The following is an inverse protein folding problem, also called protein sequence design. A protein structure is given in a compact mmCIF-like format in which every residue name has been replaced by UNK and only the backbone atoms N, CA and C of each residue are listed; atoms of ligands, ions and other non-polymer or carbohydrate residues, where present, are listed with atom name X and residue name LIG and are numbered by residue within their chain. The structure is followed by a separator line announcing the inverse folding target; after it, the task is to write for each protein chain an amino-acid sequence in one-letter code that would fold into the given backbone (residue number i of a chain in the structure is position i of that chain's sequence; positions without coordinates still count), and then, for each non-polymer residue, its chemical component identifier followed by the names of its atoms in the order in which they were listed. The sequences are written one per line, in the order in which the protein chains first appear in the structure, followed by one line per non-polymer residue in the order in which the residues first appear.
data_IF_110610866724
#
_entry.id   IF_110610866724
#
_cell.length_a   1.000
_cell.length_b   1.000
_cell.length_c   1.000
_cell.angle_alpha   90.00
_cell.angle_beta   90.00
_cell.angle_gamma   90.00
#
_symmetry.space_group_name_H-M   'P 1'
#
loop_
_entity.id
_entity.type
_entity.pdbx_description
1 polymer ?
#
# COMPACT_ATOMS: atom_id res chain seq x y z
N UNK A 1 -3.40 -18.07 18.80
CA UNK A 1 -2.12 -17.82 18.41
C UNK A 1 -1.59 -17.03 19.88
N UNK A 2 -0.03 -16.92 19.92
CA UNK A 2 0.96 -16.48 20.26
C UNK A 2 0.52 -14.54 19.84
N UNK A 3 0.85 -13.79 21.16
CA UNK A 3 0.73 -12.72 20.88
C UNK A 3 2.11 -11.95 20.28
N UNK A 4 2.28 -11.07 19.47
CA UNK A 4 3.03 -10.85 18.80
C UNK A 4 3.99 -10.17 19.35
N UNK A 5 5.46 -10.69 20.06
CA UNK A 5 6.10 -10.03 21.09
C UNK A 5 7.45 -9.75 20.55
N UNK A 6 7.48 -8.12 21.18
CA UNK A 6 8.51 -7.09 21.15
C UNK A 6 9.49 -7.19 19.74
N UNK A 7 9.25 -5.90 19.01
CA UNK A 7 10.29 -5.95 18.04
C UNK A 7 11.37 -6.44 17.21
N UNK A 8 12.50 -6.81 18.08
CA UNK A 8 13.11 -7.62 17.32
C UNK A 8 13.05 -9.12 17.45
N UNK A 9 12.21 -10.03 18.60
CA UNK A 9 11.96 -11.06 17.75
C UNK A 9 11.01 -11.40 17.06
N UNK A 10 10.02 -10.46 17.09
CA UNK A 10 8.97 -10.84 16.11
C UNK A 10 9.42 -11.11 14.33
N UNK A 11 10.93 -10.74 13.79
CA UNK A 11 11.12 -11.37 12.31
C UNK A 11 11.89 -12.69 12.72
N UNK A 12 12.32 -13.04 13.94
CA UNK A 12 12.84 -14.44 13.83
C UNK A 12 11.59 -15.22 14.04
N UNK A 13 11.01 -15.10 15.47
CA UNK A 13 9.98 -15.96 15.36
C UNK A 13 8.77 -16.21 14.17
N UNK A 14 8.12 -15.15 13.65
CA UNK A 14 7.63 -15.10 11.88
C UNK A 14 8.36 -15.42 11.15
N UNK A 15 9.68 -15.61 10.98
CA UNK A 15 10.55 -16.68 9.69
C UNK A 15 10.24 -17.58 10.35
N UNK A 16 10.58 -18.29 11.18
CA UNK A 16 10.44 -19.66 12.17
C UNK A 16 8.94 -20.56 12.21
N UNK A 17 8.14 -19.83 12.60
CA UNK A 17 6.51 -19.89 12.21
C UNK A 17 6.32 -20.19 11.00
N UNK A 18 6.80 -19.78 9.95
CA UNK A 18 6.46 -19.39 8.69
C UNK A 18 6.64 -20.36 7.77
N UNK A 19 8.57 -20.96 8.52
CA UNK A 19 8.99 -22.07 7.99
C UNK A 19 8.37 -23.26 7.97
N UNK A 20 7.54 -23.42 9.27
CA UNK A 20 6.90 -24.30 9.86
C UNK A 20 5.66 -24.45 8.79
N UNK A 21 4.74 -23.68 8.62
CA UNK A 21 3.45 -23.07 8.22
C UNK A 21 3.63 -22.21 7.00
N UNK A 22 3.82 -22.56 5.87
CA UNK A 22 3.39 -21.74 4.49
C UNK A 22 2.09 -20.67 4.39
N UNK A 23 2.35 -20.03 4.89
CA UNK A 23 0.93 -19.25 5.06
C UNK A 23 0.42 -18.69 3.63
N UNK A 24 -0.42 -19.21 3.14
CA UNK A 24 -1.23 -18.39 1.88
C UNK A 24 -1.47 -17.25 2.13
N UNK A 25 -0.77 -16.55 0.73
CA UNK A 25 -0.63 -14.60 0.51
C UNK A 25 -1.04 -14.23 -0.31
N UNK A 26 -2.56 -13.76 -0.79
CA UNK A 26 -3.08 -13.08 -2.06
C UNK A 26 -2.33 -11.68 -2.19
N UNK A 27 -1.61 -11.17 -3.25
CA UNK A 27 -1.39 -10.01 -3.23
C UNK A 27 -1.58 -9.63 -4.60
N UNK A 28 -1.48 -7.85 -4.96
CA UNK A 28 -2.03 -7.47 -6.11
C UNK A 28 -0.48 -7.76 -6.93
N UNK A 29 -1.03 -8.16 -8.11
CA UNK A 29 0.09 -8.83 -8.89
C UNK A 29 0.20 -7.98 -10.20
N UNK A 30 1.35 -7.73 -11.26
CA UNK A 30 1.63 -9.15 -11.53
C UNK A 30 3.25 -9.63 -10.65
N UNK A 31 4.21 -10.82 -10.81
CA UNK A 31 5.13 -11.05 -10.30
C UNK A 31 6.09 -10.13 -10.40
N UNK A 32 7.15 -9.53 -9.99
CA UNK A 32 7.86 -8.71 -10.33
C UNK A 32 7.55 -7.33 -10.21
N UNK A 33 6.14 -7.07 -9.36
CA UNK A 33 5.80 -5.24 -9.48
C UNK A 33 6.39 -5.03 -7.96
N UNK A 34 5.93 -3.96 -8.03
CA UNK A 34 6.98 -3.63 -6.21
C UNK A 34 5.83 -4.76 -4.99
N UNK A 35 4.47 -4.33 -5.23
CA UNK A 35 3.24 -5.25 -4.41
C UNK A 35 4.00 -6.68 -4.43
N UNK A 36 4.84 -7.47 -5.18
CA UNK A 36 5.39 -8.61 -5.41
C UNK A 36 6.91 -8.44 -4.30
N UNK A 37 7.64 -7.24 -4.99
CA UNK A 37 8.27 -7.03 -4.30
C UNK A 37 8.76 -7.03 -2.41
N UNK A 38 7.30 -6.43 -2.37
CA UNK A 38 7.07 -6.08 -0.61
C UNK A 38 6.56 -7.74 -0.19
N UNK A 39 6.05 -8.16 -0.69
CA UNK A 39 5.11 -9.55 -0.35
C UNK A 39 6.31 -10.44 -0.17
N UNK A 40 7.01 -10.60 -0.97
CA UNK A 40 8.14 -11.71 -0.55
C UNK A 40 9.30 -11.22 0.32
N UNK A 41 9.78 -9.52 0.46
CA UNK A 41 9.94 -9.63 1.94
C UNK A 41 9.34 -9.54 3.21
N UNK A 42 7.71 -9.82 2.86
CA UNK A 42 7.01 -9.40 4.15
C UNK A 42 6.91 -11.20 4.73
N UNK A 43 6.80 -11.87 3.53
CA UNK A 43 6.52 -13.37 3.79
C UNK A 43 7.42 -14.18 2.68
N UNK A 44 8.54 -14.22 3.16
CA UNK A 44 9.74 -14.65 2.74
C UNK A 44 9.43 -16.54 2.56
N UNK A 45 9.16 -17.26 3.16
CA UNK A 45 8.32 -18.33 3.02
C UNK A 45 7.16 -18.66 2.88
N UNK A 46 5.83 -17.47 2.49
CA UNK A 46 4.74 -17.82 2.39
C UNK A 46 4.52 -18.74 0.59
N UNK A 47 3.33 -18.82 0.74
CA UNK A 47 2.46 -19.13 -0.39
C UNK A 47 1.68 -18.03 -1.32
N UNK A 48 3.03 -17.74 -2.31
CA UNK A 48 2.85 -16.27 -2.72
C UNK A 48 1.60 -16.04 -4.11
N UNK A 49 0.39 -15.93 -3.97
CA UNK A 49 -0.84 -16.03 -5.06
C UNK A 49 -1.02 -14.77 -5.35
N UNK A 50 -0.83 -14.23 -6.76
CA UNK A 50 -1.24 -13.21 -7.75
C UNK A 50 -2.60 -12.85 -7.77
N UNK A 51 -2.85 -12.05 -7.83
CA UNK A 51 -4.21 -11.02 -8.42
C UNK A 51 -4.03 -10.39 -9.09
N UNK A 52 -5.45 -10.25 -9.98
CA UNK A 52 -5.34 -9.00 -10.76
C UNK A 52 -5.79 -7.45 -10.21
N UNK A 53 -6.27 -7.76 -9.22
CA UNK A 53 -7.53 -6.69 -8.48
C UNK A 53 -7.40 -6.59 -6.86
N UNK A 54 -7.02 -5.74 -6.58
CA UNK A 54 -7.44 -5.17 -5.14
C UNK A 54 -8.29 -5.66 -4.31
N UNK A 55 -9.52 -6.09 -5.62
CA UNK A 55 -11.06 -6.34 -4.91
C UNK A 55 -10.54 -7.79 -4.59
N UNK A 56 -10.06 -8.44 -5.77
CA UNK A 56 -9.59 -10.10 -5.48
C UNK A 56 -9.35 -10.48 -4.85
N UNK A 57 -8.18 -9.77 -3.94
CA UNK A 57 -7.34 -10.16 -2.86
C UNK A 57 -8.21 -10.32 -1.18
N UNK A 58 -8.78 -8.91 -1.41
CA UNK A 58 -9.39 -8.82 -0.30
C UNK A 58 -10.47 -9.89 0.08
N UNK A 59 -11.48 -10.25 -1.06
CA UNK A 59 -12.37 -11.58 -1.63
C UNK A 59 -11.34 -12.63 -1.03
N UNK A 60 -10.32 -12.93 -1.59
CA UNK A 60 -9.35 -14.38 -1.19
C UNK A 60 -9.21 -14.30 0.35
N UNK A 61 -8.78 -13.74 1.29
CA UNK A 61 -8.89 -13.19 2.53
C UNK A 61 -9.97 -13.14 2.76
N UNK A 62 -11.04 -12.28 2.84
CA UNK A 62 -12.24 -12.99 3.41
C UNK A 62 -12.52 -14.34 3.31
N UNK A 63 -12.74 -14.73 2.07
CA UNK A 63 -13.42 -16.62 2.55
C UNK A 63 -12.67 -17.24 3.01
N UNK A 64 -11.47 -16.88 3.52
CA UNK A 64 -10.22 -17.81 3.90
C UNK A 64 -9.87 -18.71 3.10
N UNK A 65 -9.66 -18.12 1.98
CA UNK A 65 -8.40 -18.98 0.23
C UNK A 65 -7.08 -18.68 0.85
N UNK A 66 -7.20 -17.65 1.26
CA UNK A 66 -5.38 -16.61 1.98
C UNK A 66 -5.50 -16.30 3.20
N UNK A 67 -4.68 -16.26 3.99
CA UNK A 67 -4.65 -15.97 5.50
C UNK A 67 -4.37 -14.74 5.29
N UNK A 68 -3.42 -14.04 4.42
CA UNK A 68 -3.12 -12.59 4.36
C UNK A 68 -3.29 -12.08 2.75
N UNK A 69 -3.77 -11.30 2.79
CA UNK A 69 -3.57 -9.79 1.68
C UNK A 69 -2.13 -8.82 1.57
N UNK A 70 -1.63 -8.73 0.80
CA UNK A 70 -0.82 -7.57 0.70
C UNK A 70 -1.46 -6.57 -0.54
N UNK A 71 -1.77 -5.34 -0.21
CA UNK A 71 -1.64 -4.64 -0.75
C UNK A 71 -1.48 -3.10 -0.81
N UNK A 72 -1.24 -2.28 -2.15
CA UNK A 72 -0.35 -1.02 -1.96
C UNK A 72 -1.73 -0.36 -1.24
N UNK A 73 -1.24 0.63 -0.12
CA UNK A 73 -1.95 1.42 0.76
C UNK A 73 -1.20 2.85 0.61
N UNK A 74 -0.24 3.54 0.32
CA UNK A 74 -0.65 4.64 0.11
C UNK A 74 1.32 4.82 -0.17
N UNK A 75 1.32 6.19 -1.40
CA UNK A 75 2.33 6.56 -1.93
C UNK A 75 2.66 7.60 -1.19
N UNK A 76 3.99 8.12 -1.28
CA UNK A 76 4.92 9.59 -0.38
C UNK A 76 4.12 10.98 -1.88
N UNK A 77 4.17 10.62 -2.54
CA UNK A 77 4.21 11.30 -3.57
C UNK A 77 3.13 11.80 -4.33
N UNK A 78 2.24 10.46 -4.41
CA UNK A 78 0.69 10.31 -5.45
C UNK A 78 -0.26 10.02 -4.23
N UNK A 79 -0.11 9.85 -2.77
CA UNK A 79 -0.87 9.78 -2.01
C UNK A 79 -2.07 8.68 -1.96
N UNK A 80 -2.49 8.20 -1.43
CA UNK A 80 -3.59 7.00 -1.17
C UNK A 80 -4.38 6.64 -2.15
N UNK A 81 -3.92 4.96 -2.02
CA UNK A 81 -4.67 4.32 -3.06
C UNK A 81 -6.38 3.65 -2.77
N UNK A 82 -6.79 4.66 -3.49
CA UNK A 82 -8.23 4.72 -3.68
C UNK A 82 -9.52 3.57 -3.60
N UNK A 83 -8.48 2.36 -4.11
CA UNK A 83 -9.37 0.78 -4.25
C UNK A 83 -9.10 0.19 -3.30
N UNK A 84 -7.79 0.89 -2.26
CA UNK A 84 -7.69 -0.30 -1.10
C UNK A 84 -8.00 0.50 -0.31
N UNK A 85 -8.71 1.89 0.34
CA UNK A 85 -9.06 2.60 1.15
C UNK A 85 -10.96 1.88 1.08
N UNK A 86 -11.43 2.21 -0.58
CA UNK A 86 -12.66 1.37 -0.14
C UNK A 86 -13.18 -0.02 0.00
N UNK A 87 -11.71 -0.72 -0.07
CA UNK A 87 -11.90 -2.38 0.20
C UNK A 87 -12.25 -2.09 1.78
N UNK A 88 -10.84 -1.87 2.52
CA UNK A 88 -11.15 -1.35 3.67
C UNK A 88 -12.14 -0.96 4.39
N UNK A 89 -12.89 -0.05 3.46
CA UNK A 89 -14.14 0.25 4.42
C UNK A 89 -15.45 -0.55 4.51
N UNK A 90 -15.27 -1.50 3.09
CA UNK A 90 -16.58 -2.34 2.81
C UNK A 90 -16.30 -3.82 3.01
N UNK A 91 -15.07 -4.43 3.10
CA UNK A 91 -14.82 -6.14 3.53
C UNK A 91 -14.17 -5.79 5.43
N UNK A 92 -14.72 -6.75 6.32
CA UNK A 92 -14.61 -7.50 7.10
C UNK A 92 -13.07 -7.59 7.48
N UNK A 93 -12.33 -7.10 6.80
CA UNK A 93 -10.49 -7.35 7.40
C UNK A 93 -9.66 -6.06 8.10
N UNK A 94 -9.14 -6.51 8.28
CA UNK A 94 -8.01 -5.91 9.49
C UNK A 94 -7.21 -5.78 8.77
N UNK A 95 -6.07 -4.36 9.29
CA UNK A 95 -4.82 -4.15 9.12
C UNK A 95 -3.80 -4.40 10.22
N UNK A 96 -3.10 -5.92 9.84
CA UNK A 96 -1.77 -6.51 10.64
C UNK A 96 -0.48 -5.65 10.39
N UNK A 97 0.24 -5.51 9.44
CA UNK A 97 0.93 -4.74 9.35
C UNK A 97 1.25 -3.89 8.39
N UNK A 98 2.23 -2.87 8.29
CA UNK A 98 2.29 -2.35 7.14
C UNK A 98 3.65 -2.05 6.26
N UNK A 99 3.99 -2.44 5.47
CA UNK A 99 5.37 -2.62 4.98
C UNK A 99 5.77 -1.01 4.23
N UNK A 100 7.10 -0.71 4.60
CA UNK A 100 7.12 0.70 4.12
C UNK A 100 8.29 0.20 3.26
N UNK A 101 8.28 0.72 1.92
CA UNK A 101 9.55 0.36 0.82
C UNK A 101 9.55 1.36 0.13
N UNK A 102 11.01 1.59 -0.27
CA UNK A 102 11.59 3.10 -0.87
C UNK A 102 11.38 2.40 -2.30
N UNK A 103 10.65 3.22 -3.15
CA UNK A 103 10.21 2.85 -5.28
C UNK A 103 11.51 2.98 -5.37
N UNK A 104 12.20 2.51 -6.38
CA UNK A 104 13.52 3.15 -7.01
C UNK A 104 12.93 2.36 -8.18
N UNK A 105 13.37 3.22 -9.24
CA UNK A 105 12.79 3.31 -10.73
C UNK A 105 13.82 3.27 -11.34
N UNK A 106 14.06 2.10 -12.32
CA UNK A 106 15.22 2.22 -13.41
C UNK A 106 14.86 1.92 -15.09
N UNK A 107 15.94 2.64 -15.96
CA UNK A 107 15.81 2.73 -17.12
C UNK A 107 16.50 1.80 -17.92
N UNK A 108 15.96 0.84 -18.80
CA UNK A 108 16.91 0.41 -19.98
C UNK A 108 15.98 0.71 -20.93
N UNK A 109 17.63 0.74 -22.11
CA UNK A 109 17.32 1.59 -23.31
C UNK A 109 17.97 0.36 -24.45
N UNK A 110 17.40 0.27 -25.79
CA UNK A 110 17.93 -0.02 -27.49
C UNK A 110 18.15 1.12 -27.98
N UNK A 111 19.12 0.85 -28.43
CA UNK A 111 19.33 2.25 -29.57
C UNK A 111 19.09 3.96 -29.19
N UNK A 112 18.35 4.46 -29.76
CA UNK A 112 18.19 6.28 -29.54
C UNK A 112 16.79 6.10 -29.52
N UNK A 113 16.49 6.01 -27.46
CA UNK A 113 14.57 5.51 -27.51
C UNK A 113 13.70 6.42 -28.42
N UNK A 114 12.66 6.31 -29.35
CA UNK A 114 11.73 6.73 -29.96
C UNK A 114 10.58 6.46 -29.17
N UNK A 115 10.35 5.42 -28.02
CA UNK A 115 9.58 5.10 -27.45
C UNK A 115 9.84 4.46 -26.21
N UNK A 116 8.97 4.92 -25.15
CA UNK A 116 8.87 4.46 -23.85
C UNK A 116 8.19 3.63 -23.35
N UNK A 117 7.82 2.07 -22.98
CA UNK A 117 7.12 1.70 -22.08
C UNK A 117 7.11 1.50 -20.91
N UNK A 118 6.41 1.92 -20.17
CA UNK A 118 6.19 2.09 -18.18
C UNK A 118 4.18 1.81 -18.07
N UNK A 119 4.55 2.08 -16.78
CA UNK A 119 3.63 2.17 -16.39
C UNK A 119 2.82 3.71 -16.02
N UNK A 120 1.46 3.96 -15.88
CA UNK A 120 1.01 5.50 -15.32
C UNK A 120 1.85 6.02 -14.35
N UNK A 121 1.95 5.31 -13.04
CA UNK A 121 2.99 5.66 -11.90
C UNK A 121 3.88 5.86 -11.94
N UNK A 122 4.83 5.06 -12.68
CA UNK A 122 6.28 5.04 -12.43
C UNK A 122 6.41 6.45 -14.09
N UNK A 123 5.45 6.44 -14.68
CA UNK A 123 5.74 7.95 -15.47
C UNK A 123 5.25 9.21 -14.34
N UNK A 124 4.86 9.13 -13.90
CA UNK A 124 4.65 10.21 -13.20
C UNK A 124 5.34 10.51 -11.92
N UNK A 125 6.44 9.41 -11.58
CA UNK A 125 7.41 10.03 -10.98
C UNK A 125 9.06 9.89 -11.70
N UNK A 126 9.18 9.85 -13.07
CA UNK A 126 10.31 9.97 -13.75
C UNK A 126 10.27 10.88 -14.48
N UNK A 127 9.33 12.35 -14.07
CA UNK A 127 9.10 12.99 -15.23
C UNK A 127 10.05 13.99 -16.23
N UNK A 128 11.41 14.48 -15.36
CA UNK A 128 12.73 14.37 -15.95
C UNK A 128 13.07 13.67 -17.05
N UNK A 129 13.36 12.79 -16.40
CA UNK A 129 14.08 11.15 -17.10
C UNK A 129 12.99 11.39 -18.73
N UNK A 130 11.37 11.66 -18.47
CA UNK A 130 10.77 11.21 -19.70
C UNK A 130 10.94 12.17 -20.93
N UNK A 131 11.07 13.55 -20.37
CA UNK A 131 11.37 14.96 -21.31
C UNK A 131 12.89 14.68 -21.45
N UNK A 132 13.68 14.25 -21.17
CA UNK A 132 15.18 13.89 -21.45
C UNK A 132 14.98 12.99 -22.38
N UNK A 133 14.28 12.29 -22.63
CA UNK A 133 14.50 11.31 -23.72
C UNK A 133 13.88 11.54 -25.05
N UNK A 134 12.62 12.58 -24.78
CA UNK A 134 11.99 13.17 -25.95
C UNK A 134 11.25 11.99 -26.70
N UNK A 135 11.31 10.71 -26.17
CA UNK A 135 10.23 9.63 -26.70
C UNK A 135 9.03 9.84 -26.38
N UNK A 136 7.96 8.88 -27.48
CA UNK A 136 6.18 8.83 -26.75
C UNK A 136 6.69 7.20 -25.81
N UNK A 137 5.43 7.98 -25.09
CA UNK A 137 5.00 7.13 -23.82
C UNK A 137 4.19 6.32 -24.31
N UNK A 138 4.18 4.96 -24.03
CA UNK A 138 3.53 3.81 -24.06
C UNK A 138 2.79 3.37 -22.98
N UNK A 139 1.53 3.39 -22.31
CA UNK A 139 1.49 2.94 -21.49
C UNK A 139 0.97 1.56 -21.00
N UNK A 140 1.55 0.66 -20.19
CA UNK A 140 0.56 -0.24 -19.82
C UNK A 140 0.20 -0.64 -18.29
N UNK A 141 -0.77 -1.65 -18.28
CA UNK A 141 -1.11 -2.13 -17.18
C UNK A 141 -0.70 -2.49 -15.58
N UNK A 142 1.12 -2.71 -16.29
CA UNK A 142 1.66 -3.01 -15.05
C UNK A 142 3.23 -2.51 -16.00
N UNK A 143 3.92 -2.23 -14.44
CA UNK A 143 5.61 -2.56 -14.67
C UNK A 143 6.23 -3.49 -15.35
N UNK A 144 5.78 -4.83 -15.52
CA UNK A 144 6.05 -6.06 -15.74
C UNK A 144 5.78 -6.24 -17.47
N UNK A 145 4.64 -5.49 -17.33
CA UNK A 145 3.74 -6.02 -18.83
C UNK A 145 4.55 -5.08 -19.78
N UNK A 146 5.10 -4.02 -19.15
CA UNK A 146 5.91 -2.36 -20.15
C UNK A 146 7.12 -3.44 -20.27
N UNK A 147 8.11 -4.12 -19.55
CA UNK A 147 8.84 -4.87 -19.75
C UNK A 147 8.78 -5.64 -20.88
N UNK A 148 7.74 -6.38 -20.83
CA UNK A 148 7.22 -7.50 -21.67
C UNK A 148 6.93 -7.15 -23.47
N UNK A 149 6.29 -5.80 -23.42
CA UNK A 149 6.67 -4.98 -24.42
C UNK A 149 7.71 -4.13 -25.24
N UNK A 150 8.73 -4.30 -24.36
CA UNK A 150 10.47 -3.63 -24.56
C UNK A 150 10.77 -4.59 -25.00
N UNK A 151 10.31 -6.05 -24.51
CA UNK A 151 11.57 -7.13 -24.87
C UNK A 151 11.48 -7.62 -26.44
N UNK A 152 9.79 -6.95 -26.92
CA UNK A 152 9.17 -7.18 -28.47
C UNK A 152 9.75 -6.19 -29.17
N UNK A 153 10.35 -5.16 -29.12
CA UNK A 153 10.63 -3.82 -29.44
C UNK A 153 11.78 -4.76 -29.89
N UNK A 154 12.26 -4.06 -31.69
CA UNK A 154 13.23 -4.50 -32.10
C UNK A 154 14.55 -3.56 -31.65
N UNK A 155 14.22 -2.40 -31.37
CA UNK A 155 15.58 -1.30 -31.28
C UNK A 155 14.31 0.23 -31.09
N UNK A 156 15.71 1.17 -30.96
CA UNK A 156 14.89 2.59 -30.38
C UNK A 156 14.06 2.98 -29.55
N UNK A 157 14.34 1.76 -28.17
CA UNK A 157 12.82 2.03 -27.22
C UNK A 157 13.67 1.64 -26.29
N UNK A 158 12.97 2.67 -24.54
CA UNK A 158 13.24 2.13 -23.57
C UNK A 158 11.93 1.96 -22.79
N UNK A 159 12.51 1.13 -21.17
CA UNK A 159 11.62 0.60 -20.45
C UNK A 159 11.58 1.76 -19.17
N UNK A 160 10.77 2.16 -18.21
CA UNK A 160 11.00 2.53 -16.98
C UNK A 160 10.23 1.63 -16.09
N UNK A 161 10.73 0.54 -15.10
CA UNK A 161 10.19 -0.27 -14.65
C UNK A 161 11.52 -0.29 -12.97
N UNK A 162 10.84 -1.33 -12.25
CA UNK A 162 11.52 -1.72 -10.94
C UNK A 162 12.98 -2.21 -11.66
N UNK A 163 14.06 -2.27 -10.28
CA UNK A 163 15.22 -2.91 -10.36
C UNK A 163 15.24 -4.50 -10.82
N UNK A 164 14.24 -5.43 -10.02
CA UNK A 164 14.04 -6.62 -10.10
C UNK A 164 13.35 -6.55 -11.54
N UNK A 165 12.53 -5.97 -11.90
CA UNK A 165 11.66 -6.54 -13.04
C UNK A 165 12.70 -6.17 -14.12
N UNK A 166 13.88 -5.16 -14.25
CA UNK A 166 15.08 -4.94 -15.48
C UNK A 166 16.40 -6.01 -15.00
N UNK A 167 16.54 -6.97 -13.72
CA UNK A 167 17.44 -7.90 -13.51
C UNK A 167 17.90 -8.33 -14.18
N UNK A 168 17.80 -8.60 -15.46
CA UNK A 168 18.47 -9.11 -16.75
C UNK A 168 18.92 -8.54 -17.96
N UNK A 169 18.55 -6.92 -17.82
CA UNK A 169 18.90 -6.15 -18.40
C UNK A 169 19.77 -5.14 -18.02
N UNK A 170 20.76 -4.42 -19.10
CA UNK A 170 21.67 -3.09 -18.54
C UNK A 170 20.52 -1.98 -18.46
N UNK A 171 21.12 -1.08 -17.36
CA UNK A 171 19.43 -0.45 -17.10
C UNK A 171 20.59 0.80 -16.05
N UNK A 172 19.90 1.76 -15.73
CA UNK A 172 20.71 2.91 -15.04
C UNK A 172 19.27 3.75 -14.23
N UNK A 173 19.54 3.23 -12.57
CA UNK A 173 19.12 3.57 -11.47
C UNK A 173 18.68 5.08 -10.96
N UNK A 174 17.98 4.78 -10.38
CA UNK A 174 17.61 6.06 -9.45
C UNK A 174 17.20 7.24 -10.76
N UNK A 175 16.40 6.81 -11.29
CA UNK A 175 15.65 8.32 -12.26
C UNK A 175 14.64 8.61 -11.78
N UNK A 176 13.81 8.19 -10.67
CA UNK A 176 13.03 9.14 -10.04
C UNK A 176 13.36 10.53 -10.47
N UNK A 177 12.11 11.18 -10.16
CA UNK A 177 12.21 13.00 -9.45
C UNK A 177 12.63 13.18 -8.49
N UNK A 178 12.09 12.42 -6.95
CA UNK A 178 12.45 12.42 -6.00
C UNK A 178 12.31 11.08 -4.96
N UNK A 179 12.78 11.64 -3.73
CA UNK A 179 12.56 9.78 -2.98
C UNK A 179 10.56 9.99 -2.88
N UNK A 180 10.52 8.68 -3.64
CA UNK A 180 9.49 7.85 -3.58
C UNK A 180 9.37 6.45 -2.36
N UNK A 181 8.21 6.54 -1.52
CA UNK A 181 7.96 5.34 -0.41
C UNK A 181 6.50 4.57 -0.68
N UNK A 182 6.48 3.80 -0.79
CA UNK A 182 5.16 3.18 -0.75
C UNK A 182 5.27 2.50 0.27
N UNK A 183 3.50 2.57 1.13
CA UNK A 183 3.51 1.87 2.33
C UNK A 183 2.56 0.35 1.44
N UNK A 184 2.50 -0.39 1.86
CA UNK A 184 2.11 -1.37 1.76
C UNK A 184 1.38 -2.87 2.98
N UNK A 185 0.30 -2.30 3.08
CA UNK A 185 -1.03 -3.04 4.10
C UNK A 185 -1.11 -4.66 3.40
N UNK A 186 -0.66 -5.42 4.99
CA UNK A 186 -0.87 -6.38 4.81
C UNK A 186 -2.73 -6.53 5.68
N UNK A 187 -3.33 -7.16 5.27
CA UNK A 187 -4.73 -7.52 5.54
C UNK A 187 -5.00 -9.13 6.31
N UNK A 188 -6.00 -9.46 6.74
CA UNK A 188 -6.08 -10.39 7.49
C UNK A 188 -7.33 -10.44 8.10
N UNK A 189 -7.82 -11.48 8.46
CA UNK A 189 -9.43 -11.59 8.88
C UNK A 189 -9.28 -11.08 10.62
N UNK A 190 -8.23 -11.90 11.14
CA UNK A 190 -7.90 -12.04 12.28
C UNK A 190 -7.54 -10.34 12.57
N UNK A 191 -7.22 -9.71 13.15
CA UNK A 191 -7.05 -8.00 13.58
C UNK A 191 -5.83 -8.07 14.27
N UNK A 192 -5.26 -7.09 13.71
CA UNK A 192 -4.17 -6.80 14.50
C UNK A 192 -4.18 -6.27 16.23
N UNK A 193 -3.70 -6.82 17.03
CA UNK A 193 -4.66 -6.84 18.68
C UNK A 193 -3.34 -5.49 18.81
N UNK A 194 -2.27 -5.05 18.19
CA UNK A 194 -1.33 -4.03 19.29
C UNK A 194 -0.54 -3.50 17.69
N UNK A 195 -0.22 -2.52 18.43
CA UNK A 195 0.88 -1.69 17.34
C UNK A 195 0.61 -0.10 17.86
N UNK A 196 1.81 0.39 16.67
CA UNK A 196 2.23 2.06 17.33
C UNK A 196 1.06 2.73 16.35
N UNK A 197 0.32 2.12 15.27
CA UNK A 197 -0.28 3.10 14.99
C UNK A 197 -2.41 2.36 14.44
N UNK A 198 -2.88 3.03 14.55
CA UNK A 198 -4.48 2.49 14.17
C UNK A 198 -4.72 3.26 13.35
N UNK A 199 -5.38 2.83 11.95
CA UNK A 199 -6.64 3.46 10.99
C UNK A 199 -7.96 3.37 11.41
N UNK A 200 -8.21 4.26 11.58
CA UNK A 200 -9.69 4.53 11.71
C UNK A 200 -10.38 4.93 10.25
N UNK A 201 -11.65 4.20 10.26
CA UNK A 201 -12.30 5.01 9.08
C UNK A 201 -13.60 5.63 9.57
N UNK A 202 -14.27 7.00 9.50
CA UNK A 202 -14.96 7.20 10.68
C UNK A 202 -15.61 8.79 9.30
N UNK A 203 -17.42 8.43 9.47
CA UNK A 203 -17.86 9.84 9.12
C UNK A 203 -18.91 10.34 10.04
N UNK A 204 -18.82 11.74 9.67
CA UNK A 204 -19.41 12.76 10.41
C UNK A 204 -20.75 13.25 9.48
N UNK A 205 -21.85 13.98 10.69
CA UNK A 205 -22.48 14.55 9.62
C UNK A 205 -22.18 15.56 8.61
N UNK A 206 -22.64 16.34 8.02
CA UNK A 206 -22.29 17.36 6.45
C UNK A 206 -22.89 17.90 6.87
N UNK A 207 -21.73 19.00 8.24
CA UNK A 207 -22.37 20.39 9.15
C UNK A 207 -20.94 21.51 9.11
N UNK A 208 -20.87 22.35 9.29
CA UNK A 208 -20.16 23.07 9.98
C UNK A 208 -19.53 23.09 11.12
N UNK A 209 -18.02 22.42 11.10
CA UNK A 209 -17.61 21.98 12.67
C UNK A 209 -17.72 20.56 13.03
N UNK A 210 -18.52 19.87 12.66
CA UNK A 210 -18.14 18.34 12.54
C UNK A 210 -16.98 17.42 12.17
N UNK A 211 -16.06 17.40 11.32
CA UNK A 211 -14.56 17.54 11.46
C UNK A 211 -14.01 18.05 12.62
N UNK A 212 -14.34 19.06 12.92
CA UNK A 212 -13.36 19.51 13.78
C UNK A 212 -13.76 19.06 15.42
N UNK A 213 -15.05 18.90 15.56
CA UNK A 213 -15.53 18.40 16.57
C UNK A 213 -15.41 16.89 16.78
N UNK A 214 -15.28 15.90 15.52
CA UNK A 214 -14.94 14.53 15.87
C UNK A 214 -13.56 14.37 16.19
N UNK A 215 -12.61 15.18 15.81
CA UNK A 215 -11.39 14.89 15.99
C UNK A 215 -10.55 16.09 17.17
N UNK A 216 -11.36 16.68 17.66
CA UNK A 216 -10.93 16.87 18.89
C UNK A 216 -10.45 16.10 20.30
N UNK A 217 -11.09 15.16 20.34
CA UNK A 217 -10.85 14.11 21.48
C UNK A 217 -9.22 13.34 21.22
N UNK A 218 -8.77 13.48 20.14
CA UNK A 218 -7.74 13.25 19.73
C UNK A 218 -6.23 14.20 20.00
N UNK A 219 -7.07 15.27 20.01
CA UNK A 219 -6.04 16.74 19.59
C UNK A 219 -6.02 16.88 21.64
N UNK A 220 -6.94 16.96 22.09
CA UNK A 220 -6.87 17.64 23.76
C UNK A 220 -5.86 15.88 24.50
N UNK A 221 -6.10 15.23 23.76
CA UNK A 221 -5.43 14.00 24.45
C UNK A 221 -3.88 13.78 23.78
N UNK A 222 -3.25 14.63 22.87
CA UNK A 222 -1.76 15.17 22.24
C UNK A 222 -1.98 13.26 21.25
N UNK A 223 -2.69 12.89 21.08
CA UNK A 223 -3.00 11.74 19.52
C UNK A 223 -2.29 12.44 18.68
N UNK A 224 -1.09 11.85 18.38
CA UNK A 224 -0.61 12.43 17.04
C UNK A 224 -1.49 11.89 15.71
N UNK A 225 -1.80 12.80 14.94
CA UNK A 225 -2.48 11.73 13.43
C UNK A 225 -1.18 12.26 12.33
N UNK A 226 -0.77 11.07 11.88
CA UNK A 226 0.16 10.95 10.51
C UNK A 226 -0.72 11.29 9.04
N UNK A 227 -2.06 10.74 8.91
CA UNK A 227 -2.50 10.58 8.29
C UNK A 227 -4.12 11.27 7.92
N UNK A 228 -4.48 11.98 7.14
CA UNK A 228 -6.17 12.43 7.48
C UNK A 228 -6.31 12.32 5.68
N UNK A 229 -7.51 11.55 5.59
CA UNK A 229 -8.38 12.07 3.82
C UNK A 229 -9.40 11.41 3.74
N UNK A 230 -10.15 12.60 2.65
CA UNK A 230 -11.47 11.88 2.77
C UNK A 230 -11.77 11.44 1.75
N UNK A 231 -12.58 10.44 1.68
CA UNK A 231 -13.41 9.88 0.28
C UNK A 231 -14.91 9.78 0.14
N UNK A 232 -15.56 9.87 -1.30
CA UNK A 232 -16.19 9.66 -1.02
C UNK A 232 -17.58 8.30 -0.78
N UNK A 233 -18.21 8.13 -0.25
CA UNK A 233 -19.14 7.35 -0.02
C UNK A 233 -19.94 6.02 -1.32
N UNK A 234 -20.01 7.00 -2.34
CA UNK A 234 -20.64 6.95 -3.00
C UNK A 234 -22.21 6.43 -3.15
N UNK A 235 -22.60 6.15 -2.01
CA UNK A 235 -24.29 5.84 -1.28
C UNK A 235 -24.95 7.26 -1.65
N UNK A 236 -24.43 8.54 -1.59
CA UNK A 236 -25.52 9.77 -1.42
C UNK A 236 -24.55 10.58 -2.44
N UNK A 237 -24.71 11.61 -2.66
CA UNK A 237 -24.22 13.24 -3.47
C UNK A 237 -23.28 14.10 -2.07
N UNK A 238 -22.07 14.16 -2.19
CA UNK A 238 -21.41 14.65 -1.33
C UNK A 238 -21.30 14.07 0.00
N UNK A 239 -21.53 13.08 0.17
CA UNK A 239 -21.49 12.17 1.37
C UNK A 239 -20.18 11.70 1.45
N UNK A 240 -19.02 11.80 2.21
CA UNK A 240 -17.90 11.70 2.52
C UNK A 240 -18.06 10.59 3.74
N UNK A 241 -16.29 9.63 3.81
CA UNK A 241 -15.76 9.05 4.92
C UNK A 241 -14.62 9.61 4.91
N UNK A 242 -13.92 9.49 6.13
CA UNK A 242 -12.86 9.63 6.27
C UNK A 242 -12.18 8.68 6.96
N UNK A 243 -10.60 8.56 6.47
CA UNK A 243 -9.40 7.79 6.56
C UNK A 243 -8.56 8.56 7.41
N UNK A 244 -8.09 7.87 8.94
CA UNK A 244 -6.96 8.53 9.67
C UNK A 244 -6.30 7.64 10.25
N UNK A 245 -5.17 7.98 9.64
CA UNK A 245 -3.59 7.09 10.75
C UNK A 245 -3.28 7.88 12.20
N UNK A 246 -3.10 6.96 13.47
CA UNK A 246 -3.06 7.53 14.58
C UNK A 246 -2.52 7.16 15.45
N UNK A 247 -1.74 7.85 16.04
CA UNK A 247 -0.63 6.78 16.98
C UNK A 247 -1.20 6.29 17.62
N UNK A 248 -0.57 4.84 18.73
CA UNK A 248 -1.58 4.34 19.95
C UNK A 248 -0.94 4.49 20.86
N UNK A 249 -1.85 5.09 21.80
CA UNK A 249 -1.44 5.72 23.36
C UNK A 249 -2.65 5.06 24.09
N UNK A 250 -1.91 5.16 25.32
CA UNK A 250 -2.93 4.32 26.39
C UNK A 250 -4.10 5.26 26.69
N UNK A 251 -4.31 6.58 25.77
CA UNK A 251 -5.53 7.35 25.78
C UNK A 251 -6.35 7.26 24.43
N UNK A 252 -6.05 6.27 23.75
CA UNK A 252 -6.96 5.78 22.30
C UNK A 252 -8.39 5.82 22.50
N UNK A 253 -8.81 4.15 23.57
CA UNK A 253 -9.57 4.01 23.66
C UNK A 253 -10.66 5.19 24.39
N UNK A 254 -10.34 5.90 24.94
CA UNK A 254 -11.25 6.87 25.70
C UNK A 254 -11.22 8.09 24.74
N UNK A 255 -10.35 8.55 23.81
CA UNK A 255 -10.52 9.34 22.59
C UNK A 255 -11.45 8.66 21.90
N UNK A 256 -11.30 7.47 21.41
CA UNK A 256 -12.35 6.55 20.33
C UNK A 256 -13.79 7.22 20.58
N UNK A 257 -13.75 6.36 22.28
CA UNK A 257 -15.44 6.29 23.00
C UNK A 257 -15.82 7.58 22.67
N UNK A 258 -15.03 8.98 23.10
CA UNK A 258 -16.03 10.34 22.62
C UNK A 258 -15.75 10.26 21.15
N UNK A 259 -15.15 10.09 20.60
CA UNK A 259 -15.12 10.42 18.74
C UNK A 259 -16.02 9.47 18.61
N UNK A 260 -16.84 8.17 19.10
CA UNK A 260 -18.39 7.78 18.25
C UNK A 260 -19.62 8.58 18.63
N UNK A 261 -19.16 9.04 20.00
CA UNK A 261 -20.43 9.92 20.14
C UNK A 261 -20.68 11.68 19.06
N UNK A 262 -19.58 11.67 18.08
CA UNK A 262 -19.40 12.77 17.45
C UNK A 262 -19.92 12.33 16.33
N UNK A 263 -19.48 11.07 15.75
CA UNK A 263 -19.16 10.55 14.05
C UNK A 263 -20.69 9.92 13.91
N UNK A 264 -21.16 9.90 12.85
CA UNK A 264 -22.65 8.64 12.26
C UNK A 264 -21.89 7.64 12.42
N UNK A 265 -20.04 7.32 11.75
CA UNK A 265 -19.74 6.14 12.02
C UNK A 265 -18.18 6.02 12.12
N UNK A 266 -17.71 4.89 13.00
CA UNK A 266 -16.45 5.02 13.44
C UNK A 266 -16.22 3.36 13.79
N UNK A 267 -14.97 3.19 12.72
CA UNK A 267 -14.28 1.60 12.54
C UNK A 267 -13.06 1.75 12.94
N UNK A 268 -12.51 0.85 13.95
CA UNK A 268 -10.92 0.81 13.56
C UNK A 268 -10.49 -0.18 12.78
N UNK A 269 -9.78 0.00 12.04
CA UNK A 269 -9.43 -0.95 10.95
C UNK A 269 -8.47 -2.21 11.15
N UNK A 270 -7.05 -1.26 11.99
CA UNK A 270 -6.35 -2.34 12.52
C UNK A 270 -5.57 -1.69 13.50
N UNK A 271 -4.54 -2.46 13.74
CA UNK A 271 -3.36 -1.77 15.07
C UNK A 271 -2.61 -2.20 14.42
N UNK A 272 -0.93 -1.50 14.02
CA UNK A 272 -0.13 -2.10 12.95
C UNK A 272 1.09 -1.16 13.44
N UNK A 273 2.54 -2.55 13.37
CA UNK A 273 3.98 -1.57 13.44
C UNK A 273 3.98 -1.31 11.83
N UNK A 274 4.92 -0.13 11.54
CA UNK A 274 5.22 -0.10 10.16
C UNK A 274 6.85 -0.79 10.45
N UNK A 275 6.85 -1.80 9.24
CA UNK A 275 7.99 -2.52 8.76
C UNK A 275 8.70 -1.86 7.42
N UNK A 276 10.31 -1.52 7.97
CA UNK A 276 10.81 -0.98 7.19
C UNK A 276 11.52 -1.76 5.76
N UNK A 277 10.99 -2.06 4.47
CA UNK A 277 11.30 -3.20 3.76
C UNK A 277 12.70 -2.59 3.20
N UNK A 278 13.63 -3.22 2.84
CA UNK A 278 14.92 -2.91 2.72
C UNK A 278 14.77 -2.71 1.02
N UNK A 279 16.19 -2.12 0.48
CA UNK A 279 16.08 -1.95 -1.02
C UNK A 279 16.28 -2.70 -1.62
#
# INVERSE_FOLDING_TARGET
MPPLIDGVLAPVIAAEVSRLHKPPVAYLGPEKSFTWEATVALFPHGDLRPRRSITEVFKEVESGAADYGVVPFINSLEGPVGETIDALATHGLSIVAMGEMRITLCVAKKGAPRVLFTHPHAAAQARRLIASLGAEVVYASSTSEAVAEFEKCPGDCAVLASPKALSHLEKTCGVEDGESYTRFAVVSKEGGAAGRWALLIFAVPNVAGALHKALTPLAERGINMSLIYSRPTRLSPWDYFFVAEVETSGELEAALEEMRRRTTMLKTVGRYNLVKIPP
#
